data_IF_940179043136
#
_entry.id   IF_940179043136
#
_cell.length_a   1.000
_cell.length_b   1.000
_cell.length_c   1.000
_cell.angle_alpha   90.00
_cell.angle_beta   90.00
_cell.angle_gamma   90.00
#
_symmetry.space_group_name_H-M   'P 1'
#
loop_
_entity.id
_entity.type
_entity.pdbx_description
1 polymer ?
#
# COMPACT_ATOMS: atom_id res chain seq x y z
N UNK A 1 5.84 -8.89 -26.02
CA UNK A 1 5.31 -8.64 -24.82
C UNK A 1 3.97 -9.23 -24.33
N UNK A 2 3.93 -10.11 -23.41
CA UNK A 2 3.06 -11.21 -23.09
C UNK A 2 2.15 -10.28 -22.13
N UNK A 3 1.77 -9.26 -21.98
CA UNK A 3 0.80 -8.53 -21.66
C UNK A 3 -1.02 -9.29 -20.66
N UNK A 4 -1.20 -10.01 -21.55
CA UNK A 4 -2.40 -10.80 -20.78
C UNK A 4 -1.57 -11.67 -19.55
N UNK A 5 -0.24 -12.42 -19.72
CA UNK A 5 0.17 -12.85 -18.47
C UNK A 5 0.56 -12.13 -17.32
N UNK A 6 1.16 -11.02 -17.65
CA UNK A 6 1.58 -10.01 -16.94
C UNK A 6 0.37 -9.46 -16.15
N UNK A 7 -0.70 -8.92 -16.67
CA UNK A 7 -2.14 -8.46 -16.34
C UNK A 7 -2.76 -9.65 -15.09
N UNK A 8 -2.26 -11.26 -15.71
CA UNK A 8 -3.19 -12.25 -14.83
C UNK A 8 -2.11 -12.15 -13.80
N UNK A 9 -0.64 -12.09 -13.58
CA UNK A 9 0.44 -11.92 -12.34
C UNK A 9 0.01 -11.13 -11.31
N UNK A 10 -0.24 -9.94 -11.52
CA UNK A 10 -0.68 -8.48 -11.14
C UNK A 10 -1.79 -8.55 -10.41
N UNK A 11 -3.01 -9.24 -11.32
CA UNK A 11 -4.04 -9.78 -10.39
C UNK A 11 -3.86 -10.76 -9.27
N UNK A 12 -3.62 -11.73 -9.40
CA UNK A 12 -3.38 -12.74 -8.24
C UNK A 12 -2.52 -12.28 -7.38
N UNK A 13 -1.41 -11.37 -7.11
CA UNK A 13 -0.74 -10.62 -6.31
C UNK A 13 -1.43 -9.51 -5.93
N UNK A 14 -2.22 -8.78 -6.71
CA UNK A 14 -3.37 -7.81 -5.51
C UNK A 14 -4.26 -8.46 -5.06
N UNK A 15 -4.72 -9.39 -5.22
CA UNK A 15 -6.19 -9.96 -4.72
C UNK A 15 -5.83 -10.65 -3.29
N UNK A 16 -4.16 -10.50 -2.92
CA UNK A 16 -4.22 -11.28 -1.41
C UNK A 16 -3.82 -9.86 -0.59
N UNK A 17 -4.42 -9.47 0.52
CA UNK A 17 -4.18 -8.37 1.26
C UNK A 17 -2.73 -7.80 1.33
N UNK A 18 -2.10 -7.41 1.26
CA UNK A 18 -0.69 -7.41 2.54
C UNK A 18 -1.19 -5.81 3.37
N UNK A 19 -0.08 -5.53 3.63
CA UNK A 19 -0.36 -4.16 4.89
C UNK A 19 -0.47 -2.63 4.19
N UNK A 20 -0.26 -2.61 2.94
CA UNK A 20 -0.91 -1.43 1.86
C UNK A 20 -2.55 -1.35 1.86
N UNK A 21 -3.22 -2.41 1.51
CA UNK A 21 -4.06 -3.12 1.35
C UNK A 21 -5.38 -2.61 2.62
N UNK A 22 -4.58 -3.39 3.63
CA UNK A 22 -5.67 -3.10 4.70
C UNK A 22 -5.36 -1.92 5.57
N UNK A 23 -4.00 -0.66 5.38
CA UNK A 23 -4.22 0.53 5.26
C UNK A 23 -5.23 1.26 5.22
N UNK A 24 -5.57 0.85 3.25
CA UNK A 24 -6.54 1.52 2.63
C UNK A 24 -7.88 1.07 3.00
N UNK A 25 -8.70 -0.02 3.65
CA UNK A 25 -9.47 -0.46 3.70
C UNK A 25 -9.72 -0.25 5.51
N UNK A 26 -8.73 -0.05 6.09
CA UNK A 26 -8.91 0.89 7.44
C UNK A 26 -9.25 2.08 7.39
N UNK A 27 -8.62 3.16 6.50
CA UNK A 27 -8.89 4.37 6.70
C UNK A 27 -9.82 4.74 5.57
N UNK A 28 -10.42 3.75 4.67
CA UNK A 28 -12.00 4.23 4.26
C UNK A 28 -13.19 3.97 5.12
N UNK A 29 -12.97 2.77 5.73
CA UNK A 29 -13.84 2.07 6.91
C UNK A 29 -14.17 3.06 8.19
N UNK A 30 -12.85 3.68 8.52
CA UNK A 30 -12.95 4.86 9.26
C UNK A 30 -13.19 6.02 8.76
N UNK A 31 -12.45 6.58 7.94
CA UNK A 31 -12.76 8.20 7.81
C UNK A 31 -13.25 8.36 5.86
N UNK A 32 -14.31 7.21 5.42
CA UNK A 32 -14.54 7.07 4.21
C UNK A 32 -13.89 7.15 2.78
N UNK A 33 -14.57 7.17 2.13
CA UNK A 33 -14.26 6.37 0.62
C UNK A 33 -12.62 7.84 0.21
N UNK A 34 -12.96 9.08 0.56
CA UNK A 34 -12.36 9.98 0.25
C UNK A 34 -11.11 10.03 0.71
N UNK A 35 -10.59 9.47 1.98
CA UNK A 35 -9.66 9.08 2.75
C UNK A 35 -8.89 8.30 2.07
N UNK A 36 -9.44 7.09 1.67
CA UNK A 36 -9.59 6.27 1.24
C UNK A 36 -8.65 6.04 -0.58
N UNK A 37 -9.39 6.75 -0.51
CA UNK A 37 -8.74 7.24 -2.34
C UNK A 37 -7.24 7.84 -2.53
N UNK A 38 -7.34 9.24 -1.01
CA UNK A 38 -6.42 9.65 -0.84
C UNK A 38 -5.07 8.58 -0.96
N UNK A 39 -5.48 7.85 0.20
CA UNK A 39 -4.34 6.55 0.47
C UNK A 39 -3.56 6.24 -0.49
N UNK A 40 -4.68 5.71 -1.30
CA UNK A 40 -4.28 4.86 -2.55
C UNK A 40 -3.95 5.37 -3.53
N UNK A 41 -4.19 6.93 -3.66
CA UNK A 41 -3.00 7.87 -4.62
C UNK A 41 -1.39 8.02 -4.00
N UNK A 42 -1.29 7.77 -2.93
CA UNK A 42 -0.14 7.64 -2.33
C UNK A 42 0.73 6.85 -2.60
N UNK A 43 -0.19 5.37 -2.49
CA UNK A 43 0.68 3.79 -2.95
C UNK A 43 1.08 3.79 -4.29
N UNK A 44 -0.06 4.75 -5.39
CA UNK A 44 0.11 4.26 -6.56
C UNK A 44 1.34 5.68 -7.17
N UNK A 45 1.53 6.70 -6.30
CA UNK A 45 3.00 7.29 -6.39
C UNK A 45 4.08 6.70 -5.72
N UNK A 46 4.16 5.74 -4.90
CA UNK A 46 4.87 5.21 -3.96
C UNK A 46 5.28 3.77 -5.19
N UNK A 47 4.26 3.38 -5.86
CA UNK A 47 4.40 2.43 -6.57
C UNK A 47 5.37 2.66 -8.19
N UNK A 48 5.03 3.77 -8.31
CA UNK A 48 5.24 4.24 -9.48
C UNK A 48 7.02 4.86 -9.44
N UNK A 49 7.47 5.29 -8.14
CA UNK A 49 9.17 5.76 -7.68
C UNK A 49 9.89 4.26 -7.82
N UNK A 50 8.82 2.94 -7.02
CA UNK A 50 9.42 1.88 -6.98
C UNK A 50 9.55 1.09 -8.28
N UNK A 51 8.79 1.51 -9.64
CA UNK A 51 8.88 1.23 -11.18
C UNK A 51 10.42 2.00 -11.26
N UNK A 52 10.59 3.04 -11.36
CA UNK A 52 11.61 3.61 -11.74
C UNK A 52 12.95 3.75 -11.55
N UNK A 53 12.80 2.89 -9.95
CA UNK A 53 13.80 2.73 -9.23
C UNK A 53 13.92 1.24 -9.50
N UNK A 54 13.23 0.40 -10.10
CA UNK A 54 13.31 -1.05 -11.02
C UNK A 54 14.11 -1.03 -12.22
N UNK A 55 13.36 0.16 -13.02
CA UNK A 55 13.97 0.48 -14.13
C UNK A 55 15.54 1.33 -14.20
N UNK A 56 16.10 1.67 -12.95
CA UNK A 56 17.49 2.08 -13.20
C UNK A 56 18.33 0.95 -12.36
N UNK A 57 17.84 -0.34 -12.02
CA UNK A 57 18.56 -1.62 -12.21
C UNK A 57 18.70 -1.40 -10.17
N UNK A 58 17.76 -1.25 -9.48
CA UNK A 58 17.81 -1.43 -7.90
C UNK A 58 17.87 -2.78 -7.71
N UNK A 59 17.33 -4.08 -8.41
CA UNK A 59 17.71 -5.35 -8.26
C UNK A 59 19.37 -5.45 -8.54
N UNK A 60 20.23 -4.81 -9.08
CA UNK A 60 21.72 -5.51 -8.76
C UNK A 60 22.43 -4.33 -7.97
N UNK A 61 21.61 -3.38 -7.50
CA UNK A 61 22.01 -3.07 -6.56
C UNK A 61 22.04 -3.65 -5.18
N UNK A 62 20.89 -4.50 -4.95
CA UNK A 62 20.29 -5.02 -3.83
C UNK A 62 21.45 -6.18 -3.88
N UNK A 63 22.29 -6.82 -4.87
CA UNK A 63 22.93 -7.94 -5.02
C UNK A 63 24.27 -7.06 -4.88
N UNK A 64 24.63 -6.24 -5.15
CA UNK A 64 25.81 -5.59 -4.85
C UNK A 64 25.60 -4.90 -3.26
N UNK A 65 24.86 -4.68 -2.64
CA UNK A 65 24.53 -3.91 -1.73
C UNK A 65 23.43 -4.46 -0.68
N UNK A 66 23.98 -6.33 -0.20
CA UNK A 66 22.80 -6.53 0.45
C UNK A 66 22.16 -5.88 1.78
N UNK A 67 23.12 -5.15 2.08
CA UNK A 67 22.55 -4.59 3.57
C UNK A 67 21.38 -3.04 3.13
N UNK A 68 21.47 -2.59 1.85
CA UNK A 68 20.22 -1.57 2.21
C UNK A 68 18.61 -2.44 1.64
N UNK A 69 18.74 -3.42 1.47
CA UNK A 69 17.61 -4.48 1.67
C UNK A 69 17.13 -4.40 2.89
N UNK A 70 18.27 -5.14 3.96
CA UNK A 70 17.64 -4.91 5.02
C UNK A 70 17.72 -3.70 5.68
N UNK A 71 18.11 -2.27 5.41
CA UNK A 71 18.11 -1.26 5.89
C UNK A 71 16.13 -0.82 5.65
N UNK A 72 15.67 -1.06 4.50
CA UNK A 72 14.54 -1.11 4.16
C UNK A 72 13.73 -1.75 4.87
N UNK A 73 13.95 -2.65 5.40
CA UNK A 73 13.01 -3.86 6.08
C UNK A 73 13.16 -2.99 7.58
N UNK A 74 13.99 -3.51 7.72
CA UNK A 74 13.35 -2.62 9.37
C UNK A 74 13.17 -1.43 9.51
N UNK A 75 13.51 -0.63 9.07
CA UNK A 75 12.34 0.77 8.53
C UNK A 75 11.12 0.63 8.34
N UNK A 76 10.70 -0.31 7.62
CA UNK A 76 9.56 -0.58 7.14
C UNK A 76 9.13 -1.84 8.11
N UNK A 77 9.59 -2.32 8.83
CA UNK A 77 8.98 -3.30 9.77
C UNK A 77 8.74 -2.03 10.81
N UNK A 78 9.77 -1.25 11.49
CA UNK A 78 9.46 0.21 12.50
C UNK A 78 8.30 1.00 12.18
N UNK A 79 8.07 1.09 10.83
CA UNK A 79 7.01 2.09 10.35
C UNK A 79 5.94 1.93 10.67
N UNK A 80 5.37 0.20 9.82
CA UNK A 80 4.17 -0.50 10.12
C UNK A 80 3.81 -0.82 11.62
N UNK A 81 4.95 -0.93 12.21
CA UNK A 81 4.62 -1.26 14.26
C UNK A 81 3.78 -0.16 14.53
N UNK A 82 5.00 0.69 14.39
CA UNK A 82 4.30 2.63 14.67
C UNK A 82 2.99 2.98 13.77
N UNK A 83 2.69 2.62 12.51
CA UNK A 83 0.96 2.53 12.02
C UNK A 83 -0.19 1.85 12.45
N UNK A 84 0.69 0.46 13.12
CA UNK A 84 -0.48 -0.93 13.50
C UNK A 84 -0.38 -0.13 15.35
N UNK A 85 0.02 0.75 15.93
CA UNK A 85 0.19 1.17 17.33
C UNK A 85 -0.98 2.18 17.09
N UNK A 86 -0.83 3.00 16.41
CA UNK A 86 -1.54 3.87 15.63
C UNK A 86 -3.57 4.23 15.60
N UNK A 87 -2.98 2.76 14.53
CA UNK A 87 -4.43 1.86 14.32
C UNK A 87 -5.04 2.09 15.84
N UNK A 88 -4.68 1.01 16.49
CA UNK A 88 -5.07 0.31 18.26
C UNK A 88 -5.80 1.72 19.12
N UNK A 89 -4.82 2.47 19.23
CA UNK A 89 -4.73 4.08 19.87
C UNK A 89 -5.75 5.03 19.51
N UNK A 90 -6.20 4.91 18.64
CA UNK A 90 -6.74 6.01 17.66
C UNK A 90 -8.15 6.00 18.94
N UNK A 91 -8.02 7.03 19.21
CA UNK A 91 -10.18 6.91 20.32
C UNK A 91 -11.00 7.98 19.48
N UNK A 92 -12.11 7.47 18.69
CA UNK A 92 -12.95 8.24 17.75
C UNK A 92 -13.58 8.74 18.93
N UNK A 93 -13.15 10.30 19.47
CA UNK A 93 -14.16 11.39 19.79
C UNK A 93 -15.80 11.23 19.89
N UNK A 94 -16.50 10.88 21.32
CA UNK A 94 -18.03 10.23 21.12
C UNK A 94 -18.74 11.70 20.69
N UNK A 95 -18.05 12.71 20.93
CA UNK A 95 -18.96 14.05 20.32
C UNK A 95 -19.18 14.39 19.24
N UNK A 96 -20.73 14.09 19.16
CA UNK A 96 -21.82 14.11 17.47
C UNK A 96 -21.88 15.81 16.97
N UNK A 97 -21.53 16.56 17.82
CA UNK A 97 -21.58 18.01 17.37
C UNK A 97 -20.42 19.04 17.30
N UNK A 98 -19.23 18.51 16.73
CA UNK A 98 -18.37 19.20 16.49
C UNK A 98 -17.68 19.40 15.21
N UNK A 99 -17.67 19.88 13.91
CA UNK A 99 -16.61 19.40 12.56
C UNK A 99 -15.63 18.90 13.67
N UNK A 100 -15.29 17.38 13.02
CA UNK A 100 -14.23 16.93 13.72
C UNK A 100 -12.67 17.01 12.83
N UNK A 101 -12.25 18.27 13.29
CA UNK A 101 -11.04 19.53 12.80
C UNK A 101 -10.19 18.83 13.59
N UNK A 102 -10.18 17.25 14.26
CA UNK A 102 -9.21 16.47 13.90
C UNK A 102 -7.72 16.16 13.05
N UNK A 103 -6.71 16.16 13.46
CA UNK A 103 -5.53 16.02 12.62
C UNK A 103 -5.72 14.61 12.10
N UNK A 104 -6.18 13.96 12.05
CA UNK A 104 -6.23 12.93 11.26
C UNK A 104 -7.71 12.59 10.12
N UNK A 105 -8.31 14.27 9.76
CA UNK A 105 -9.51 14.00 9.28
C UNK A 105 -8.85 14.94 7.24
N UNK A 106 -7.78 14.95 7.20
CA UNK A 106 -6.65 15.81 5.92
C UNK A 106 -6.51 14.66 5.08
N UNK A 107 -6.84 14.59 3.63
CA UNK A 107 -6.34 13.87 2.59
C UNK A 107 -4.91 13.98 2.47
N UNK A 108 -4.27 14.80 2.74
CA UNK A 108 -2.73 15.08 2.83
C UNK A 108 -2.10 14.15 3.85
N UNK A 109 -2.69 13.92 4.79
CA UNK A 109 -1.86 12.83 5.82
C UNK A 109 -2.32 11.44 5.42
N UNK A 110 -3.63 11.32 4.58
CA UNK A 110 -4.26 9.69 4.33
C UNK A 110 -3.12 9.59 2.61
N UNK A 111 -2.93 10.44 1.95
CA UNK A 111 -1.90 10.37 1.32
C UNK A 111 -0.39 10.31 1.56
N UNK A 112 0.30 10.74 2.51
CA UNK A 112 1.25 10.75 3.18
C UNK A 112 1.44 9.25 4.06
N UNK A 113 0.65 8.66 4.47
CA UNK A 113 0.54 7.55 5.24
C UNK A 113 0.50 6.64 4.07
N UNK A 114 -0.09 6.33 2.90
CA UNK A 114 0.03 5.81 1.68
C UNK A 114 1.33 5.55 0.68
N UNK A 115 1.43 6.86 0.63
CA UNK A 115 3.12 6.92 0.03
C UNK A 115 4.08 6.40 1.04
N UNK A 116 4.17 6.64 2.66
CA UNK A 116 5.36 6.34 3.20
C UNK A 116 5.45 4.26 3.24
N UNK A 117 3.97 4.12 3.35
CA UNK A 117 4.06 2.61 3.71
C UNK A 117 4.22 2.13 2.75
N UNK A 118 4.21 2.39 1.36
CA UNK A 118 4.12 1.52 0.22
C UNK A 118 6.06 1.60 0.02
N UNK A 119 6.65 2.66 0.20
CA UNK A 119 7.93 2.83 -0.03
C UNK A 119 9.12 2.40 1.05
N UNK A 120 8.57 2.44 2.49
CA UNK A 120 9.18 1.31 3.48
C UNK A 120 8.35 -0.24 2.90
N UNK A 121 7.74 -0.31 1.88
CA UNK A 121 6.96 -1.86 1.47
C UNK A 121 8.34 -2.34 0.86
N UNK A 122 9.07 -3.06 1.54
CA UNK A 122 10.43 -4.08 0.45
C UNK A 122 9.83 -5.16 -0.29
N UNK A 123 8.58 -5.36 0.16
CA UNK A 123 7.75 -6.66 -0.48
C UNK A 123 7.31 -5.80 -1.93
N UNK A 124 6.95 -4.33 -2.14
CA UNK A 124 6.53 -3.41 -3.02
C UNK A 124 7.42 -3.49 -3.38
N UNK A 125 8.78 -2.53 -3.15
CA UNK A 125 9.88 -2.63 -3.91
C UNK A 125 10.73 -3.66 -4.32
N UNK A 126 10.68 -4.92 -4.26
CA UNK A 126 10.84 -6.22 -4.48
C UNK A 126 10.38 -7.00 -5.74
N UNK A 127 8.61 -6.92 -5.60
CA UNK A 127 8.17 -7.05 -6.55
C UNK A 127 8.27 -6.09 -7.73
N UNK A 128 8.39 -5.17 -7.84
CA UNK A 128 8.91 -4.20 -9.21
C UNK A 128 10.02 -4.57 -9.93
N UNK A 129 11.20 -4.77 -8.64
CA UNK A 129 12.37 -4.95 -9.61
C UNK A 129 12.16 -6.59 -10.02
N UNK A 130 11.74 -7.36 -9.54
CA UNK A 130 11.62 -8.74 -9.61
C UNK A 130 11.11 -9.10 -10.90
N UNK A 131 9.57 -8.56 -10.90
CA UNK A 131 8.53 -8.59 -12.16
C UNK A 131 8.67 -8.25 -13.31
N UNK A 132 8.70 -6.63 -13.07
CA UNK A 132 9.09 -6.41 -14.51
C UNK A 132 9.85 -6.14 -14.99
N UNK A 133 11.49 -6.35 -15.05
CA UNK A 133 12.52 -6.80 -15.92
C UNK A 133 11.88 -8.70 -16.65
N UNK A 134 11.18 -9.26 -15.89
CA UNK A 134 11.10 -10.62 -16.35
C UNK A 134 10.12 -10.39 -17.59
N UNK A 135 9.03 -9.36 -17.59
CA UNK A 135 8.08 -8.95 -18.92
C UNK A 135 8.77 -8.15 -20.24
N UNK A 136 9.79 -7.72 -19.93
CA UNK A 136 10.96 -6.97 -20.38
C UNK A 136 11.59 -7.90 -22.11
N UNK A 137 11.67 -7.91 -22.90
CA UNK A 137 12.36 -8.61 -24.17
C UNK A 137 13.25 -7.50 -24.47
N UNK A 138 14.75 -7.86 -24.42
CA UNK A 138 15.46 -6.80 -24.87
C UNK A 138 15.73 -7.30 -25.90
N UNK A 139 15.30 -8.35 -27.10
CA UNK A 139 15.46 -8.50 -28.60
C UNK A 139 14.46 -8.03 -29.42
N UNK A 140 13.59 -7.13 -29.04
CA UNK A 140 12.01 -7.07 -29.38
C UNK A 140 11.73 -5.44 -28.83
N UNK A 141 12.61 -4.50 -29.71
CA UNK A 141 12.33 -2.73 -29.47
C UNK A 141 12.95 -2.19 -28.72
N UNK A 142 12.07 -1.15 -27.68
CA UNK A 142 13.06 -0.07 -27.26
C UNK A 142 12.20 -0.86 -25.27
N UNK A 143 13.60 -1.05 -25.03
CA UNK A 143 13.20 -1.29 -23.82
C UNK A 143 13.01 -0.45 -22.33
N UNK A 144 13.04 0.79 -22.99
CA UNK A 144 12.68 1.82 -21.81
C UNK A 144 11.13 1.89 -22.21
N UNK A 145 10.57 1.87 -23.40
CA UNK A 145 9.32 2.01 -24.00
C UNK A 145 8.45 1.20 -23.28
N UNK A 146 9.07 -0.19 -23.15
CA UNK A 146 8.79 -1.67 -22.82
C UNK A 146 8.13 -1.18 -20.84
N UNK A 147 9.38 -0.77 -20.93
CA UNK A 147 9.73 -0.42 -19.28
C UNK A 147 8.28 0.62 -19.04
N UNK A 148 8.55 1.57 -19.12
CA UNK A 148 7.28 2.52 -19.15
C UNK A 148 5.83 2.46 -19.02
N UNK A 149 6.06 1.30 -20.02
CA UNK A 149 4.24 0.78 -20.79
C UNK A 149 4.34 0.05 -19.10
N UNK A 150 4.69 -1.64 -19.26
CA UNK A 150 4.51 -2.56 -17.86
C UNK A 150 4.33 -1.59 -16.66
N UNK A 151 5.27 -0.78 -16.45
CA UNK A 151 5.34 0.02 -15.37
C UNK A 151 3.80 0.58 -15.26
N UNK A 152 3.59 1.22 -16.18
CA UNK A 152 1.84 2.18 -15.93
C UNK A 152 0.88 1.26 -15.88
N UNK A 153 0.95 0.27 -16.56
CA UNK A 153 -0.14 -0.81 -16.32
C UNK A 153 0.31 -1.41 -14.79
N UNK A 154 1.35 -1.32 -14.60
CA UNK A 154 1.58 -2.55 -12.55
C UNK A 154 0.88 -1.12 -11.93
N UNK A 155 1.25 0.23 -11.85
CA UNK A 155 0.73 1.19 -11.22
C UNK A 155 -0.46 1.54 -11.66
N UNK A 156 -1.33 1.18 -12.37
CA UNK A 156 -2.70 1.51 -12.88
C UNK A 156 -3.61 0.29 -12.37
N UNK A 157 -3.16 -1.09 -12.93
CA UNK A 157 -4.22 -2.20 -11.89
C UNK A 157 -3.96 -2.05 -10.22
N UNK A 158 -2.86 -1.67 -9.95
CA UNK A 158 -2.76 -1.46 -8.81
C UNK A 158 -3.52 -0.35 -7.86
N UNK A 159 -3.50 0.81 -8.58
CA UNK A 159 -4.85 1.77 -7.76
C UNK A 159 -6.14 1.27 -8.15
N UNK A 160 -6.56 0.73 -9.76
CA UNK A 160 -7.91 -0.03 -9.70
C UNK A 160 -8.20 -0.84 -8.34
N UNK A 161 -7.49 -1.74 -8.11
CA UNK A 161 -7.10 -2.33 -6.92
C UNK A 161 -7.92 -1.71 -5.57
N UNK A 162 -6.75 -0.73 -5.43
CA UNK A 162 -6.64 -0.08 -4.16
C UNK A 162 -7.87 0.82 -4.24
N UNK A 163 -8.23 1.27 -5.07
CA UNK A 163 -9.98 2.00 -5.27
C UNK A 163 -11.11 0.99 -5.09
N UNK A 164 -11.28 -0.43 -5.23
CA UNK A 164 -12.25 -1.22 -4.98
C UNK A 164 -11.40 -1.28 -3.34
N UNK A 165 -10.69 -1.80 -2.97
CA UNK A 165 -10.64 -2.09 -1.46
C UNK A 165 -11.42 -0.54 -0.69
N UNK A 166 -10.70 0.75 -1.28
CA UNK A 166 -11.52 1.60 -0.58
C UNK A 166 -13.25 2.34 -1.07
N UNK A 167 -13.25 1.33 -1.87
CA UNK A 167 -15.18 1.09 -2.02
C UNK A 167 -15.40 0.62 -1.31
N UNK A 168 -14.77 -0.69 -0.86
CA UNK A 168 -15.24 -2.08 0.34
C UNK A 168 -15.32 -1.54 1.48
N UNK A 169 -14.16 -0.24 1.79
CA UNK A 169 -14.29 0.32 3.15
C UNK A 169 -15.10 0.59 3.55
N UNK A 170 -14.91 2.23 2.45
CA UNK A 170 -16.33 2.67 2.88
C UNK A 170 -17.93 2.12 2.96
N UNK A 171 -18.05 0.94 2.09
CA UNK A 171 -19.62 0.23 2.79
C UNK A 171 -19.29 -0.28 4.13
N UNK A 172 -18.09 -0.95 4.56
CA UNK A 172 -17.95 -1.29 5.90
C UNK A 172 -18.42 0.49 6.95
N UNK A 173 -18.32 0.99 6.55
CA UNK A 173 -18.10 2.19 7.20
C UNK A 173 -19.86 2.25 8.40
N UNK A 174 -20.43 2.31 7.43
CA UNK A 174 -21.46 2.11 8.08
C UNK A 174 -21.84 1.20 9.42
N UNK A 175 -21.55 -0.24 8.79
CA UNK A 175 -21.64 -1.52 9.37
C UNK A 175 -20.67 -0.82 11.21
N UNK A 176 -19.72 -0.50 10.99
CA UNK A 176 -18.93 -0.05 12.27
C UNK A 176 -19.11 1.47 13.03
N UNK A 177 -20.04 2.04 12.19
CA UNK A 177 -20.32 3.10 12.93
C UNK A 177 -21.40 2.82 13.93
N UNK A 178 -22.64 1.89 13.51
CA UNK A 178 -23.12 1.64 14.38
C UNK A 178 -23.11 1.29 15.80
N UNK A 179 -22.09 0.62 16.47
CA UNK A 179 -21.63 0.06 17.38
C UNK A 179 -19.97 0.59 18.01
N UNK A 180 -19.76 1.10 19.30
CA UNK A 180 -18.84 0.99 19.80
C UNK A 180 -17.58 -0.12 19.67
N UNK A 181 -18.26 -1.03 19.73
CA UNK A 181 -17.40 -2.89 20.19
C UNK A 181 -16.65 -2.69 18.89
N UNK A 182 -18.16 -2.80 17.62
CA UNK A 182 -17.51 -2.75 16.43
C UNK A 182 -15.97 -1.72 16.31
N UNK A 183 -16.36 -0.89 16.29
CA UNK A 183 -15.23 0.03 15.91
C UNK A 183 -14.00 -0.39 16.42
N UNK A 184 -13.93 -0.77 18.11
CA UNK A 184 -12.59 -1.46 18.98
C UNK A 184 -12.35 -2.42 17.97
N UNK A 185 -13.47 -3.52 17.75
CA UNK A 185 -12.80 -4.68 17.32
C UNK A 185 -11.86 -4.73 15.96
N UNK A 186 -12.53 -3.73 15.28
CA UNK A 186 -12.02 -3.11 13.82
C UNK A 186 -10.51 -2.81 14.02
N UNK A 187 -10.76 -1.24 14.49
CA UNK A 187 -9.20 -1.36 14.98
C UNK A 187 -8.13 -2.37 15.74
N UNK A 188 -8.82 -2.76 16.29
CA UNK A 188 -7.57 -4.09 16.69
C UNK A 188 -7.27 -4.97 15.47
N UNK A 189 -7.98 -5.31 15.07
CA UNK A 189 -7.98 -6.51 13.56
C UNK A 189 -6.94 -5.92 13.06
N UNK A 190 -7.31 -4.87 12.18
CA UNK A 190 -6.22 -4.08 11.16
C UNK A 190 -5.22 -3.73 11.97
N UNK A 191 -5.10 -3.19 13.16
CA UNK A 191 -3.70 -2.98 13.76
C UNK A 191 -2.50 -3.76 13.92
N UNK A 192 -3.60 -5.40 14.61
CA UNK A 192 -2.73 -6.61 14.97
C UNK A 192 -2.11 -7.22 13.47
N UNK A 193 -2.95 -7.01 12.77
CA UNK A 193 -2.27 -7.34 11.22
C UNK A 193 -1.51 -6.98 10.39
N UNK A 194 -1.19 -5.93 10.50
CA UNK A 194 -0.26 -4.52 9.91
C UNK A 194 1.19 -5.11 11.02
N UNK A 195 0.86 -5.27 12.41
CA UNK A 195 2.18 -5.54 13.38
C UNK A 195 2.38 -6.89 12.82
N UNK A 196 1.65 -7.47 12.55
CA UNK A 196 1.70 -9.08 12.28
C UNK A 196 2.94 -9.36 10.74
N UNK A 197 2.14 -8.49 9.81
CA UNK A 197 2.91 -7.77 8.78
C UNK A 197 4.66 -7.71 9.16
N UNK A 198 4.37 -6.62 9.76
CA UNK A 198 5.83 -5.82 10.33
C UNK A 198 7.08 -7.05 10.97
N UNK A 199 6.18 -7.72 12.10
CA UNK A 199 7.10 -8.92 12.47
C UNK A 199 7.63 -9.82 11.62
N UNK A 200 6.50 -10.67 10.71
CA UNK A 200 6.86 -10.92 9.26
C UNK A 200 7.80 -10.76 8.72
N UNK A 201 8.16 -9.62 8.34
CA UNK A 201 8.68 -8.44 7.95
C UNK A 201 10.28 -8.49 8.50
N UNK A 202 10.20 -8.34 9.35
CA UNK A 202 11.57 -8.14 10.65
C UNK A 202 11.88 -9.47 10.61
N UNK A 203 11.45 -10.44 10.05
CA UNK A 203 12.26 -12.31 10.50
C UNK A 203 12.39 -12.68 9.10
#
# INVERSE_FOLDING_TARGET
>A
MEIGLFISALAIVYLIPGPDMLLVLHTSSTLGRGHGLATALGLAIARGLHVALAGLGLAALFVAAPWLFDAVRYLGAAYLIWVGLQLIRSKRSTDTNQPQASLTGSYYLAWRRGLLTNLLNPKSLLFCSVLLPQFVHTQQGDVALQFTLLGAVLVGVGLLYDALYACLGARMQRWFASHQTRQTLQRWVFGTLIIGFALKLAS
#
